data_IF_985757781220
#
_entry.id   IF_985757781220
#
_cell.length_a   1.000
_cell.length_b   1.000
_cell.length_c   1.000
_cell.angle_alpha   90.00
_cell.angle_beta   90.00
_cell.angle_gamma   90.00
#
_symmetry.space_group_name_H-M   'P 1'
#
loop_
_entity.id
_entity.type
_entity.pdbx_description
1 polymer ?
#
# COMPACT_ATOMS: atom_id res chain seq x y z
N UNK A 1 32.40 -23.65 62.14
CA UNK A 1 31.71 -24.71 61.09
C UNK A 1 30.31 -24.25 60.92
N UNK A 2 30.04 -23.36 59.85
CA UNK A 2 29.70 -23.95 58.18
C UNK A 2 28.42 -24.76 58.82
N UNK A 3 27.21 -24.16 58.23
CA UNK A 3 27.24 -23.14 56.86
C UNK A 3 26.34 -24.18 56.04
N UNK A 4 24.96 -23.31 55.69
CA UNK A 4 24.09 -23.76 54.52
C UNK A 4 22.74 -22.73 54.51
N UNK A 5 22.94 -21.84 53.60
CA UNK A 5 21.52 -21.39 53.07
C UNK A 5 21.39 -21.37 51.88
N UNK A 6 19.90 -22.27 51.31
CA UNK A 6 19.46 -22.41 50.52
C UNK A 6 19.12 -21.09 49.51
N UNK A 7 19.35 -20.41 49.30
CA UNK A 7 19.05 -19.24 48.24
C UNK A 7 18.77 -20.03 46.93
N UNK A 8 17.25 -20.01 46.62
CA UNK A 8 16.17 -20.26 45.70
C UNK A 8 16.63 -19.45 44.81
N UNK A 9 16.90 -19.68 43.32
CA UNK A 9 17.35 -19.31 42.35
C UNK A 9 16.22 -19.31 41.74
N UNK A 10 15.11 -17.87 41.54
CA UNK A 10 13.72 -17.48 41.02
C UNK A 10 14.59 -17.40 39.09
N UNK A 11 14.53 -18.72 38.69
CA UNK A 11 14.67 -18.63 37.31
C UNK A 11 13.33 -17.53 36.63
N UNK A 12 13.99 -16.27 36.86
CA UNK A 12 12.59 -15.15 35.63
C UNK A 12 12.36 -15.79 34.15
N UNK A 13 11.18 -16.20 33.97
CA UNK A 13 10.92 -16.38 32.63
C UNK A 13 11.08 -14.94 31.58
N UNK A 14 12.29 -14.79 31.06
CA UNK A 14 11.87 -14.10 30.14
C UNK A 14 11.09 -13.88 29.37
N UNK A 15 9.80 -13.10 29.41
CA UNK A 15 9.00 -13.00 28.07
C UNK A 15 10.02 -12.80 26.98
N UNK A 16 10.08 -13.36 25.90
CA UNK A 16 10.32 -13.38 24.76
C UNK A 16 9.09 -11.84 24.20
N UNK A 17 10.06 -11.16 23.58
CA UNK A 17 9.30 -10.23 22.78
C UNK A 17 8.61 -10.93 21.85
N UNK A 18 7.05 -10.27 21.93
CA UNK A 18 6.14 -10.65 21.09
C UNK A 18 6.76 -10.78 19.60
N UNK A 19 6.80 -11.75 18.69
CA UNK A 19 6.79 -11.79 17.16
C UNK A 19 6.88 -10.59 16.55
N UNK A 20 7.13 -9.92 15.82
CA UNK A 20 6.61 -8.92 14.61
C UNK A 20 6.04 -9.57 13.59
N UNK A 21 4.32 -8.73 13.79
CA UNK A 21 3.51 -9.35 12.40
C UNK A 21 4.16 -8.73 10.73
N UNK A 22 5.05 -9.18 10.56
CA UNK A 22 5.33 -8.99 9.23
C UNK A 22 4.11 -8.49 8.16
N UNK A 23 4.31 -7.26 7.81
CA UNK A 23 3.62 -6.87 5.97
C UNK A 23 4.46 -6.74 4.87
N UNK A 24 3.94 -7.54 3.54
CA UNK A 24 4.66 -7.80 2.64
C UNK A 24 3.84 -7.09 1.38
N UNK A 25 4.11 -6.94 0.62
CA UNK A 25 3.45 -6.95 -0.54
C UNK A 25 3.99 -6.92 -2.10
N UNK A 26 3.05 -8.13 -2.79
CA UNK A 26 3.31 -8.59 -3.87
C UNK A 26 2.71 -7.38 -4.92
N UNK A 27 3.88 -7.23 -6.27
CA UNK A 27 3.43 -6.38 -7.31
C UNK A 27 3.54 -7.07 -8.46
N UNK A 28 2.38 -6.68 -9.25
CA UNK A 28 2.35 -7.89 -10.75
C UNK A 28 3.56 -7.76 -11.57
N UNK A 29 4.13 -9.08 -11.47
CA UNK A 29 5.02 -9.33 -12.61
C UNK A 29 6.41 -9.24 -11.70
N UNK A 30 6.32 -9.09 -10.24
CA UNK A 30 7.62 -9.27 -9.50
C UNK A 30 7.61 -11.02 -8.67
N UNK A 31 8.74 -11.23 -8.81
CA UNK A 31 8.97 -12.44 -8.29
C UNK A 31 8.77 -12.98 -6.75
N UNK A 32 8.91 -11.84 -5.80
CA UNK A 32 9.18 -12.05 -4.51
C UNK A 32 8.25 -10.32 -4.08
N UNK A 33 7.31 -10.65 -2.75
CA UNK A 33 6.84 -9.89 -2.36
C UNK A 33 8.14 -8.48 -1.90
N UNK A 34 7.77 -7.25 -1.36
CA UNK A 34 8.27 -6.54 -0.54
C UNK A 34 8.03 -6.50 0.31
N UNK A 35 8.87 -6.46 1.61
CA UNK A 35 8.98 -6.41 3.17
C UNK A 35 8.67 -4.66 2.96
N UNK A 36 7.48 -4.76 3.65
CA UNK A 36 6.91 -3.23 3.61
C UNK A 36 6.89 -2.84 5.09
N UNK A 37 6.94 -3.74 6.22
CA UNK A 37 7.57 -3.41 7.66
C UNK A 37 7.00 -4.62 8.54
N UNK A 38 6.35 -4.15 10.13
CA UNK A 38 5.24 -4.93 10.64
C UNK A 38 4.93 -4.04 11.93
N UNK A 39 3.96 -5.16 12.08
CA UNK A 39 3.39 -4.52 13.49
C UNK A 39 3.46 -5.40 14.58
N UNK A 40 4.08 -4.65 16.00
CA UNK A 40 4.54 -5.00 17.20
C UNK A 40 3.09 -4.42 18.12
N UNK A 41 2.82 -5.32 19.09
CA UNK A 41 1.84 -4.46 20.29
C UNK A 41 1.85 -3.02 20.44
N UNK A 42 1.03 -2.22 19.85
CA UNK A 42 1.50 -0.74 19.76
C UNK A 42 2.39 -0.10 19.55
N UNK A 43 2.82 -0.41 18.02
CA UNK A 43 3.86 -0.04 17.45
C UNK A 43 4.31 -0.42 16.27
N UNK A 44 4.13 -0.07 14.60
CA UNK A 44 4.41 0.19 13.43
C UNK A 44 6.01 -0.15 13.41
N UNK A 45 6.90 -0.56 13.04
CA UNK A 45 8.22 -1.15 12.30
C UNK A 45 8.57 -0.98 11.18
N UNK A 46 9.40 -0.16 10.38
CA UNK A 46 9.43 0.13 9.27
C UNK A 46 10.38 -1.40 8.79
N UNK A 47 10.46 -1.20 7.58
CA UNK A 47 11.62 -2.40 6.69
C UNK A 47 12.95 -1.56 6.98
N UNK A 48 13.63 -2.03 6.91
CA UNK A 48 14.98 -2.49 7.11
C UNK A 48 15.91 -3.34 8.21
N UNK A 49 17.52 -3.55 7.98
CA UNK A 49 17.85 -4.18 8.45
C UNK A 49 17.58 -5.08 9.38
N UNK A 50 17.53 -4.44 10.60
CA UNK A 50 16.62 -4.64 11.97
C UNK A 50 15.38 -5.81 12.38
N UNK A 51 14.22 -5.38 10.96
CA UNK A 51 13.19 -5.90 10.76
C UNK A 51 13.53 -7.13 10.15
N UNK A 52 14.22 -7.05 8.95
CA UNK A 52 14.62 -8.00 8.08
C UNK A 52 15.61 -9.33 8.89
N UNK A 53 16.02 -9.16 9.37
CA UNK A 53 17.39 -10.08 10.17
C UNK A 53 16.32 -10.79 11.51
N UNK A 54 15.57 -10.58 11.70
CA UNK A 54 14.20 -10.72 12.76
C UNK A 54 13.48 -11.88 12.21
N UNK A 55 13.37 -11.71 10.93
CA UNK A 55 12.79 -12.61 9.74
C UNK A 55 13.13 -14.09 9.92
N UNK A 56 12.79 -15.50 10.64
CA UNK A 56 13.30 -16.69 10.52
C UNK A 56 13.41 -17.38 8.85
N UNK A 57 12.49 -16.82 7.79
CA UNK A 57 12.24 -17.26 6.76
C UNK A 57 11.74 -18.44 6.56
N UNK A 58 10.72 -18.77 7.33
CA UNK A 58 9.72 -20.00 7.65
C UNK A 58 7.88 -19.42 8.25
N UNK A 59 7.84 -18.14 8.23
CA UNK A 59 6.89 -17.68 8.37
C UNK A 59 6.00 -17.80 7.29
N UNK A 60 4.68 -18.01 7.81
CA UNK A 60 3.24 -18.13 7.37
C UNK A 60 2.92 -16.77 7.03
N UNK A 61 2.21 -16.60 5.62
CA UNK A 61 1.64 -15.73 5.65
C UNK A 61 0.24 -15.90 5.02
N UNK A 62 -1.15 -15.38 5.58
CA UNK A 62 -2.07 -14.51 4.76
C UNK A 62 -1.78 -14.13 3.19
N UNK A 63 -1.88 -14.89 2.41
CA UNK A 63 -1.99 -13.91 1.30
C UNK A 63 -3.27 -13.34 0.32
N UNK A 64 -3.66 -12.46 0.17
CA UNK A 64 -4.95 -11.35 0.15
C UNK A 64 -4.69 -10.99 -1.08
N UNK A 65 -4.98 -10.80 -2.40
CA UNK A 65 -5.26 -9.82 -3.17
C UNK A 65 -6.15 -9.11 -3.18
N UNK A 66 -6.76 -8.27 -4.01
CA UNK A 66 -7.71 -7.18 -3.71
C UNK A 66 -9.33 -8.16 -3.74
N UNK A 67 -8.89 -9.21 -4.93
CA UNK A 67 -10.17 -9.65 -5.45
C UNK A 67 -9.82 -11.43 -4.66
N UNK A 68 -10.79 -12.18 -4.51
CA UNK A 68 -11.00 -13.49 -4.78
C UNK A 68 -10.36 -13.73 -2.94
N UNK A 69 -10.73 -15.29 -2.97
CA UNK A 69 -10.12 -15.72 -1.19
C UNK A 69 -9.06 -15.91 -0.85
N UNK A 70 -8.75 -15.70 0.13
CA UNK A 70 -7.46 -15.84 0.73
C UNK A 70 -6.90 -16.76 0.61
N UNK A 71 -5.43 -17.61 0.51
CA UNK A 71 -4.34 -18.44 0.26
C UNK A 71 -3.07 -18.24 1.51
N UNK A 72 -2.81 -19.50 1.76
CA UNK A 72 -1.92 -19.66 2.97
C UNK A 72 -0.23 -19.48 1.78
N UNK A 73 0.80 -18.81 2.49
CA UNK A 73 2.29 -18.88 1.68
C UNK A 73 2.79 -18.93 2.96
N UNK A 74 4.15 -19.79 2.89
CA UNK A 74 5.48 -19.68 3.40
C UNK A 74 6.27 -18.77 3.16
N UNK A 75 6.92 -17.73 4.11
CA UNK A 75 8.04 -16.99 3.13
C UNK A 75 9.30 -17.44 3.79
N UNK A 76 10.34 -17.14 2.84
CA UNK A 76 11.50 -17.30 2.52
C UNK A 76 12.40 -16.25 3.64
N UNK A 77 13.75 -15.90 3.54
CA UNK A 77 14.36 -15.23 4.19
C UNK A 77 14.41 -14.18 3.43
N UNK A 78 14.27 -13.01 4.63
CA UNK A 78 14.68 -11.41 3.76
C UNK A 78 15.75 -11.40 2.77
N UNK A 79 15.62 -10.63 1.32
CA UNK A 79 17.16 -10.43 0.90
C UNK A 79 16.79 -9.18 0.23
N UNK A 80 17.97 -8.21 0.89
CA UNK A 80 18.11 -6.62 0.50
C UNK A 80 17.98 -6.63 -1.19
N UNK A 81 17.50 -5.92 -1.55
CA UNK A 81 17.64 -5.17 -3.20
C UNK A 81 19.25 -5.20 -3.90
N UNK A 82 19.80 -4.49 -2.90
CA UNK A 82 20.96 -4.06 -3.18
C UNK A 82 21.05 -2.93 -3.71
N UNK A 83 22.42 -1.81 -3.97
CA UNK A 83 22.49 -0.77 -4.41
C UNK A 83 21.16 -0.14 -5.98
N UNK A 84 20.66 0.59 -5.72
CA UNK A 84 20.72 1.66 -5.18
C UNK A 84 19.71 1.62 -4.22
N UNK A 85 18.65 0.37 -3.97
CA UNK A 85 17.93 0.05 -2.78
C UNK A 85 18.14 -1.20 -1.59
N UNK A 86 19.56 -0.57 -0.84
CA UNK A 86 20.02 -1.46 0.05
C UNK A 86 19.61 -1.87 1.22
N UNK A 87 18.19 -0.88 1.45
CA UNK A 87 17.65 -0.97 3.03
C UNK A 87 15.97 -1.60 2.57
N UNK A 88 15.76 -1.71 1.02
CA UNK A 88 14.71 -2.49 0.83
C UNK A 88 14.68 -4.12 0.53
N UNK A 89 14.19 -4.69 0.65
CA UNK A 89 13.93 -6.17 1.13
C UNK A 89 12.67 -7.31 0.67
N UNK A 90 13.10 -8.14 -0.82
CA UNK A 90 11.85 -9.01 -0.96
C UNK A 90 12.25 -9.79 -0.06
N UNK A 91 10.98 -10.47 0.01
CA UNK A 91 10.95 -11.58 1.18
C UNK A 91 9.91 -12.82 0.18
N UNK A 92 11.09 -13.94 -0.60
CA UNK A 92 9.93 -15.15 -1.65
C UNK A 92 9.18 -15.50 -0.56
N UNK A 93 8.37 -15.85 -1.55
CA UNK A 93 7.16 -16.76 -0.59
C UNK A 93 6.76 -18.12 -1.60
N UNK A 94 6.66 -19.27 -1.14
CA UNK A 94 5.88 -20.32 -1.68
C UNK A 94 4.72 -20.81 -1.38
N UNK A 95 3.63 -20.75 -2.14
CA UNK A 95 4.41 -20.72 -3.51
C UNK A 95 4.27 -19.12 -3.81
N UNK A 96 4.74 -19.06 -5.11
CA UNK A 96 5.33 -17.56 -5.47
C UNK A 96 3.70 -16.75 -5.90
N UNK A 97 4.17 -15.33 -5.49
CA UNK A 97 3.25 -14.76 -6.14
C UNK A 97 2.28 -14.63 -6.93
N UNK A 98 0.97 -14.57 -7.36
CA UNK A 98 0.24 -14.49 -8.28
C UNK A 98 0.52 -13.89 -9.56
N UNK A 99 0.93 -14.21 -10.77
CA UNK A 99 0.79 -13.18 -11.55
C UNK A 99 -0.46 -12.26 -12.00
N UNK A 100 -0.16 -10.93 -11.94
CA UNK A 100 -1.19 -9.75 -12.65
C UNK A 100 -2.16 -9.41 -11.86
N UNK A 101 -1.97 -9.53 -10.57
CA UNK A 101 -2.36 -8.26 -9.30
C UNK A 101 -1.69 -8.18 -7.99
N UNK A 102 -1.75 -7.09 -7.38
CA UNK A 102 -1.12 -7.01 -6.24
C UNK A 102 -1.58 -7.79 -5.19
N UNK A 103 -0.52 -7.79 -4.00
CA UNK A 103 -1.13 -9.19 -3.23
C UNK A 103 -0.52 -8.59 -1.94
N UNK A 104 -1.53 -8.38 -0.84
CA UNK A 104 -1.18 -8.68 0.62
C UNK A 104 -0.55 -9.39 1.21
N UNK A 105 0.29 -9.85 1.91
CA UNK A 105 1.20 -11.03 2.83
C UNK A 105 1.15 -10.23 4.52
N UNK A 106 0.52 -11.23 5.20
CA UNK A 106 -0.01 -10.82 6.89
C UNK A 106 0.11 -11.54 7.61
N UNK A 107 0.20 -11.86 8.64
CA UNK A 107 -0.11 -12.89 9.78
C UNK A 107 -1.28 -13.68 9.64
N UNK A 108 -1.18 -15.21 9.46
CA UNK A 108 -2.51 -15.79 9.32
C UNK A 108 -3.35 -15.79 10.28
N UNK A 109 -2.85 -14.88 11.77
CA UNK A 109 -3.56 -14.94 13.09
C UNK A 109 -4.71 -13.87 13.15
N UNK A 110 -4.35 -12.65 11.96
CA UNK A 110 -5.00 -11.67 11.45
C UNK A 110 -6.13 -11.89 10.98
N UNK A 111 -7.25 -11.40 11.64
CA UNK A 111 -8.65 -11.88 10.29
C UNK A 111 -8.35 -9.81 9.32
N UNK A 112 -7.56 -10.31 8.37
CA UNK A 112 -7.33 -8.82 7.75
C UNK A 112 -8.04 -8.28 6.88
N UNK A 113 -9.06 -8.93 7.14
CA UNK A 113 -10.51 -8.47 6.16
C UNK A 113 -12.02 -8.63 7.13
N UNK A 114 -11.90 -8.19 8.42
CA UNK A 114 -12.71 -8.19 8.86
C UNK A 114 -14.56 -7.30 8.24
N UNK A 115 -14.47 -6.88 6.97
CA UNK A 115 -15.73 -6.23 6.61
C UNK A 115 -15.49 -6.75 4.74
N UNK A 116 -16.61 -6.59 4.05
CA UNK A 116 -16.10 -6.48 2.58
C UNK A 116 -15.35 -5.78 2.30
N UNK A 117 -15.00 -6.37 0.83
CA UNK A 117 -14.32 -5.31 0.30
C UNK A 117 -14.62 -5.35 -1.45
N UNK A 118 -15.41 -4.34 -1.63
CA UNK A 118 -16.11 -4.67 -3.33
C UNK A 118 -16.14 -4.21 -4.59
N UNK A 119 -15.85 -4.45 -4.77
CA UNK A 119 -15.45 -3.84 -6.75
C UNK A 119 -17.14 -3.10 -6.97
N UNK A 120 -16.76 -2.29 -7.44
CA UNK A 120 -17.85 -1.52 -7.82
C UNK A 120 -17.31 -1.33 -9.23
N UNK A 121 -18.42 -1.53 -10.63
CA UNK A 121 -18.41 -1.20 -11.77
C UNK A 121 -17.41 0.39 -12.42
N UNK A 122 -16.88 0.60 -12.96
CA UNK A 122 -15.62 1.25 -13.67
C UNK A 122 -17.07 2.53 -14.38
N UNK A 123 -17.67 1.54 -15.19
CA UNK A 123 -19.04 2.60 -15.98
C UNK A 123 -20.04 3.58 -15.01
N UNK A 124 -20.03 3.68 -13.70
CA UNK A 124 -21.02 4.49 -13.26
C UNK A 124 -20.72 6.18 -13.38
N UNK A 125 -21.20 6.87 -13.59
CA UNK A 125 -21.60 8.08 -13.99
C UNK A 125 -20.85 8.88 -13.04
N UNK A 126 -21.63 8.89 -11.77
CA UNK A 126 -21.51 9.10 -10.50
C UNK A 126 -19.73 10.08 -10.16
N UNK A 127 -19.45 8.87 -10.33
CA UNK A 127 -17.59 8.47 -10.13
C UNK A 127 -16.77 9.44 -11.15
N UNK A 128 -17.00 8.94 -12.18
CA UNK A 128 -16.79 9.81 -13.38
C UNK A 128 -16.67 11.24 -13.61
N UNK A 129 -17.52 11.70 -12.83
CA UNK A 129 -18.32 13.44 -12.65
C UNK A 129 -16.99 14.11 -11.65
N UNK A 130 -17.50 13.30 -10.57
CA UNK A 130 -15.99 13.48 -9.25
C UNK A 130 -14.91 13.77 -9.71
N UNK A 131 -14.34 12.54 -10.85
CA UNK A 131 -12.80 12.77 -10.94
C UNK A 131 -12.69 13.98 -12.52
N UNK A 132 -13.79 14.06 -12.60
CA UNK A 132 -13.64 15.24 -13.44
C UNK A 132 -13.97 16.59 -12.87
N UNK A 133 -14.44 16.76 -11.93
CA UNK A 133 -14.49 18.00 -11.21
C UNK A 133 -13.26 17.92 -10.68
N UNK A 134 -12.54 17.28 -10.10
CA UNK A 134 -11.14 17.24 -9.33
C UNK A 134 -9.93 17.64 -10.22
N UNK A 135 -10.15 16.95 -11.61
CA UNK A 135 -9.26 16.79 -12.85
C UNK A 135 -9.43 18.65 -13.19
N UNK A 136 -10.28 18.95 -13.51
CA UNK A 136 -11.25 20.04 -13.85
C UNK A 136 -10.62 22.07 -12.71
N UNK A 137 -10.75 20.83 -11.29
CA UNK A 137 -10.04 22.08 -10.26
C UNK A 137 -8.20 22.15 -10.59
N UNK A 138 -7.93 20.86 -11.26
CA UNK A 138 -6.18 21.13 -11.12
C UNK A 138 -5.96 21.68 -12.36
N UNK A 139 -6.51 22.34 -13.43
CA UNK A 139 -6.74 22.86 -14.42
C UNK A 139 -6.93 22.23 -15.77
N UNK A 140 -7.05 20.81 -15.91
CA UNK A 140 -7.52 20.11 -16.98
C UNK A 140 -8.65 20.52 -17.33
N UNK A 141 -9.24 21.33 -18.54
CA UNK A 141 -10.37 21.98 -18.48
C UNK A 141 -11.52 20.98 -19.13
N UNK A 142 -10.89 20.05 -20.13
CA UNK A 142 -11.78 18.87 -20.75
C UNK A 142 -11.16 17.28 -20.39
N UNK A 143 -11.23 17.09 -19.44
CA UNK A 143 -10.84 15.84 -19.02
C UNK A 143 -11.28 14.65 -19.60
N UNK A 144 -10.45 13.82 -20.10
CA UNK A 144 -10.90 12.32 -20.53
C UNK A 144 -10.74 11.69 -19.88
N UNK A 145 -12.17 11.32 -18.79
CA UNK A 145 -11.91 10.69 -17.45
C UNK A 145 -12.01 9.31 -17.66
N UNK A 146 -10.76 8.22 -17.22
CA UNK A 146 -10.87 6.78 -17.28
C UNK A 146 -10.58 6.12 -16.25
N UNK A 147 -11.66 5.94 -15.52
CA UNK A 147 -12.09 5.09 -14.20
C UNK A 147 -11.00 3.73 -14.17
N UNK A 148 -9.62 3.09 -13.18
CA UNK A 148 -9.18 2.37 -13.49
C UNK A 148 -10.18 1.21 -12.35
N UNK A 149 -10.08 1.60 -11.22
CA UNK A 149 -10.89 1.08 -10.11
C UNK A 149 -11.54 1.56 -9.10
N UNK A 150 -12.86 1.18 -8.72
CA UNK A 150 -13.44 1.49 -7.72
C UNK A 150 -14.02 1.09 -6.85
N UNK A 151 -13.80 0.94 -5.31
CA UNK A 151 -13.52 -0.28 -4.14
C UNK A 151 -14.81 0.39 -3.46
N UNK A 152 -15.32 -0.39 -2.62
CA UNK A 152 -16.62 -0.11 -1.53
C UNK A 152 -16.23 -0.56 -0.57
N UNK A 153 -15.58 -0.06 0.75
CA UNK A 153 -15.26 -0.84 2.19
C UNK A 153 -15.89 0.08 3.35
N UNK A 154 -15.97 -0.64 4.27
CA UNK A 154 -15.95 0.20 5.13
C UNK A 154 -14.66 -0.09 6.75
N UNK A 155 -14.12 1.21 6.60
CA UNK A 155 -12.29 0.95 6.48
C UNK A 155 -11.95 1.33 8.39
N UNK A 156 -13.34 2.19 8.43
CA UNK A 156 -13.13 2.59 10.20
C UNK A 156 -13.84 1.44 11.16
N UNK A 157 -14.91 0.94 10.45
CA UNK A 157 -15.50 -0.17 11.32
C UNK A 157 -17.10 0.52 11.92
N UNK A 158 -17.29 1.68 11.45
CA UNK A 158 -18.78 2.53 11.83
C UNK A 158 -19.60 2.14 11.05
N UNK A 159 -19.69 1.24 10.14
CA UNK A 159 -21.06 0.64 9.41
C UNK A 159 -21.67 1.84 8.18
N UNK A 160 -20.79 2.44 7.65
CA UNK A 160 -20.55 3.29 6.87
C UNK A 160 -19.62 2.95 5.64
N UNK A 161 -19.89 2.90 4.42
CA UNK A 161 -18.79 2.78 3.25
C UNK A 161 -17.96 3.97 3.01
N UNK A 162 -16.71 3.60 2.88
CA UNK A 162 -15.85 4.46 1.73
C UNK A 162 -15.94 4.06 0.73
N UNK A 163 -16.05 4.90 -0.32
CA UNK A 163 -15.27 4.74 -1.89
C UNK A 163 -13.69 4.76 -2.06
N UNK A 164 -13.23 4.12 -2.48
CA UNK A 164 -12.15 4.16 -2.88
C UNK A 164 -11.81 4.50 -4.50
N UNK A 165 -11.75 5.61 -5.26
CA UNK A 165 -11.67 5.76 -6.59
C UNK A 165 -10.12 5.61 -7.20
N UNK A 166 -9.88 4.98 -8.29
CA UNK A 166 -8.61 5.13 -8.92
C UNK A 166 -9.25 5.24 -10.36
N UNK A 167 -7.84 6.56 -10.94
CA UNK A 167 -8.45 7.16 -12.46
C UNK A 167 -6.96 7.47 -13.04
N UNK A 168 -7.22 6.88 -14.18
CA UNK A 168 -5.71 7.47 -14.71
C UNK A 168 -5.59 7.30 -16.10
N UNK A 169 -4.39 7.79 -16.72
CA UNK A 169 -4.73 8.29 -18.21
C UNK A 169 -3.26 8.59 -18.48
N UNK A 170 -2.78 7.92 -19.09
CA UNK A 170 -1.02 8.29 -19.85
C UNK A 170 -1.02 7.92 -21.36
N UNK A 171 -0.98 8.63 -22.19
CA UNK A 171 -0.88 8.85 -23.55
C UNK A 171 0.32 7.65 -24.06
N UNK A 172 1.18 7.65 -23.86
CA UNK A 172 2.47 6.96 -23.51
C UNK A 172 2.95 6.32 -23.10
N UNK A 173 1.78 5.47 -21.88
CA UNK A 173 1.96 4.11 -21.50
C UNK A 173 2.13 2.75 -21.97
N UNK A 174 2.96 2.14 -21.94
CA UNK A 174 3.01 0.50 -21.80
C UNK A 174 3.11 -0.09 -20.84
N UNK A 175 2.34 -0.96 -20.77
CA UNK A 175 2.11 -1.72 -18.97
C UNK A 175 2.04 -1.43 -18.01
N UNK A 176 2.46 -1.94 -16.83
CA UNK A 176 2.16 -1.28 -15.20
C UNK A 176 2.30 -0.33 -14.64
N UNK A 177 3.71 0.25 -15.43
CA UNK A 177 4.24 1.54 -15.41
C UNK A 177 3.75 2.76 -16.06
N UNK A 178 4.01 3.90 -15.26
CA UNK A 178 3.83 5.38 -16.61
C UNK A 178 5.10 5.54 -17.28
N UNK A 179 4.73 6.12 -18.37
CA UNK A 179 5.81 6.90 -19.19
C UNK A 179 6.75 7.44 -17.93
N UNK A 180 8.14 8.10 -18.14
CA UNK A 180 9.00 8.99 -17.80
C UNK A 180 8.58 10.21 -18.08
N UNK A 181 8.04 10.56 -19.01
CA UNK A 181 7.69 12.11 -19.02
C UNK A 181 5.79 12.21 -18.99
N UNK A 182 5.25 13.44 -18.39
CA UNK A 182 3.81 12.88 -18.20
C UNK A 182 3.68 14.34 -19.79
N UNK A 183 2.29 13.87 -20.26
CA UNK A 183 2.58 14.37 -21.59
C UNK A 183 1.15 15.45 -20.96
N UNK A 184 0.46 16.63 -21.75
CA UNK A 184 -0.27 17.47 -21.52
C UNK A 184 -1.39 16.38 -21.96
N UNK A 185 -2.57 16.67 -20.74
CA UNK A 185 -3.49 15.91 -20.31
C UNK A 185 -3.41 14.70 -19.64
N UNK A 186 -2.49 13.93 -19.25
CA UNK A 186 -2.22 12.74 -18.38
C UNK A 186 -2.38 13.12 -17.26
N UNK A 187 -2.73 12.28 -15.97
CA UNK A 187 -2.87 12.09 -14.99
C UNK A 187 -2.70 10.55 -14.52
N UNK A 188 -3.07 10.95 -13.14
CA UNK A 188 -3.00 9.78 -11.98
C UNK A 188 -3.63 10.37 -10.88
N UNK A 189 -4.99 9.79 -10.59
CA UNK A 189 -5.70 10.17 -9.46
C UNK A 189 -6.00 9.27 -8.54
N UNK A 190 -5.69 9.17 -7.39
CA UNK A 190 -6.48 8.13 -6.28
C UNK A 190 -7.38 8.91 -5.05
N UNK A 191 -8.47 8.85 -4.75
CA UNK A 191 -9.32 9.37 -4.07
C UNK A 191 -10.18 8.54 -3.24
N UNK A 192 -10.00 9.19 -2.15
CA UNK A 192 -11.06 8.21 -1.01
C UNK A 192 -12.29 9.41 -0.81
N UNK A 193 -13.61 8.96 -1.00
CA UNK A 193 -15.18 9.42 -1.12
C UNK A 193 -15.66 8.71 0.62
N UNK A 194 -15.94 9.60 1.66
CA UNK A 194 -16.34 9.33 2.64
C UNK A 194 -17.35 10.21 3.23
N UNK A 195 -18.15 9.81 4.43
CA UNK A 195 -19.37 10.52 4.88
C UNK A 195 -18.88 10.64 6.29
N UNK A 196 -18.67 11.81 6.60
CA UNK A 196 -18.34 12.77 7.85
C UNK A 196 -18.77 13.34 8.64
N UNK A 197 -20.10 13.70 9.58
CA UNK A 197 -21.18 14.29 9.92
C UNK A 197 -21.81 14.67 8.99
N UNK A 198 -22.86 13.47 8.61
CA UNK A 198 -23.40 14.10 7.28
C UNK A 198 -23.35 14.22 6.40
N UNK A 199 -21.78 14.86 5.84
CA UNK A 199 -21.58 15.42 4.57
C UNK A 199 -20.44 14.50 3.85
N UNK A 200 -20.82 14.44 2.57
CA UNK A 200 -20.00 13.64 1.95
C UNK A 200 -18.74 14.66 1.34
N UNK A 201 -17.43 13.92 1.87
CA UNK A 201 -16.17 14.50 1.80
C UNK A 201 -15.39 13.73 0.61
N UNK A 202 -14.45 14.24 -0.12
CA UNK A 202 -13.62 13.39 -0.97
C UNK A 202 -12.02 14.49 -0.80
N UNK A 203 -11.30 13.15 -0.29
CA UNK A 203 -10.49 13.39 -0.02
C UNK A 203 -9.19 12.56 -0.79
N UNK A 204 -7.61 13.28 -1.15
CA UNK A 204 -6.94 12.61 -2.35
C UNK A 204 -5.84 12.24 -1.68
N UNK A 205 -5.32 10.75 -1.56
CA UNK A 205 -4.79 9.91 -1.49
C UNK A 205 -2.98 10.14 -2.32
N UNK A 206 -3.46 10.65 -3.53
CA UNK A 206 -2.43 10.52 -4.36
C UNK A 206 -2.29 11.39 -5.89
N UNK A 207 -2.12 12.04 -6.31
CA UNK A 207 -2.37 13.08 -6.96
C UNK A 207 -0.94 13.06 -8.62
N UNK A 208 -1.24 13.03 -9.63
CA UNK A 208 -0.48 13.34 -10.47
C UNK A 208 -1.42 14.26 -11.55
N UNK A 209 -0.88 15.39 -12.12
CA UNK A 209 -1.51 15.79 -13.43
C UNK A 209 -0.60 16.46 -14.10
N UNK A 210 -0.34 16.15 -15.32
CA UNK A 210 1.10 16.29 -16.06
C UNK A 210 0.74 18.02 -16.30
N UNK A 211 1.89 18.73 -16.93
CA UNK A 211 1.55 20.45 -17.12
C UNK A 211 1.01 20.60 -18.81
N UNK A 212 0.17 21.40 -18.49
CA UNK A 212 -0.83 21.74 -19.50
C UNK A 212 0.03 21.73 -21.45
N UNK A 213 1.22 22.21 -21.00
CA UNK A 213 2.56 22.32 -21.83
C UNK A 213 3.31 21.19 -22.00
N UNK A 214 3.81 20.98 -23.08
CA UNK A 214 4.66 19.47 -24.11
C UNK A 214 5.93 20.17 -23.16
N UNK A 215 6.90 19.19 -22.67
CA UNK A 215 8.26 19.74 -22.13
C UNK A 215 9.04 19.57 -22.86
N UNK A 216 9.82 20.55 -23.06
CA UNK A 216 10.69 20.89 -24.04
C UNK A 216 12.28 20.35 -23.26
N UNK A 217 12.91 19.16 -23.57
CA UNK A 217 13.68 18.76 -23.11
C UNK A 217 15.57 19.64 -23.16
N UNK A 218 15.30 20.63 -24.17
CA UNK A 218 16.26 21.34 -24.24
C UNK A 218 16.33 23.36 -23.26
N UNK A 219 14.98 23.03 -22.34
CA UNK A 219 14.55 24.04 -21.57
C UNK A 219 15.04 23.52 -20.26
N UNK A 220 15.31 24.69 -19.45
CA UNK A 220 15.61 24.22 -18.25
C UNK A 220 14.73 23.97 -17.10
N UNK A 221 13.28 23.98 -17.49
CA UNK A 221 12.53 23.14 -16.97
C UNK A 221 12.73 21.99 -16.25
N UNK A 222 12.69 21.28 -15.28
CA UNK A 222 12.55 19.76 -14.70
C UNK A 222 11.51 19.23 -15.50
N UNK A 223 12.18 18.15 -15.85
CA UNK A 223 11.19 17.06 -16.38
C UNK A 223 10.57 16.53 -15.65
N UNK A 224 8.77 16.85 -16.23
CA UNK A 224 7.42 16.38 -15.60
C UNK A 224 7.88 15.18 -15.89
N UNK A 225 7.99 14.35 -14.39
CA UNK A 225 8.35 12.54 -13.81
C UNK A 225 6.38 12.62 -14.10
N UNK A 226 6.14 11.85 -14.67
CA UNK A 226 4.99 11.16 -14.76
C UNK A 226 4.50 10.22 -13.13
N UNK A 227 3.90 10.35 -12.70
CA UNK A 227 3.42 9.25 -11.27
C UNK A 227 2.09 8.90 -11.13
N UNK A 228 2.49 7.59 -10.74
CA UNK A 228 1.41 6.75 -11.25
C UNK A 228 0.48 6.64 -9.57
N UNK A 229 -0.01 6.74 -9.13
CA UNK A 229 -0.93 6.18 -7.69
C UNK A 229 -2.42 4.98 -7.89
N UNK A 230 -1.58 4.07 -7.72
CA UNK A 230 -2.89 3.49 -7.43
C UNK A 230 -3.22 2.56 -6.08
N UNK A 231 -4.40 2.01 -5.98
CA UNK A 231 -4.58 0.76 -4.56
C UNK A 231 -4.00 -0.43 -4.99
N UNK A 232 -3.34 -0.82 -4.00
CA UNK A 232 -2.65 -1.92 -3.81
C UNK A 232 -3.29 -3.21 -2.91
N UNK A 233 -4.16 -2.22 -2.02
CA UNK A 233 -4.69 -3.29 -1.05
C UNK A 233 -5.72 -2.75 0.14
N UNK A 234 -6.17 -3.40 0.30
CA UNK A 234 -7.20 -3.06 1.48
C UNK A 234 -7.05 -4.13 2.85
N UNK A 235 -6.60 -3.97 3.97
CA UNK A 235 -6.58 -5.16 5.19
C UNK A 235 -6.31 -4.67 6.55
N UNK A 236 -6.78 -5.17 7.54
CA UNK A 236 -6.41 -5.06 9.04
C UNK A 236 -5.01 -5.64 9.30
N UNK A 237 -3.94 -4.56 9.17
CA UNK A 237 -2.81 -5.28 9.37
C UNK A 237 -2.04 -5.66 10.74
N UNK A 238 -2.90 -4.55 12.26
CA UNK A 238 -2.52 -4.57 12.99
C UNK A 238 -3.65 -5.00 14.12
N UNK A 239 -4.49 -5.41 13.37
CA UNK A 239 -5.87 -6.71 14.56
C UNK A 239 -6.26 -5.64 15.42
N UNK A 240 -6.74 -4.24 15.10
CA UNK A 240 -7.18 -3.26 15.76
C UNK A 240 -9.25 -3.64 15.13
N UNK A 241 -9.26 -3.60 14.08
CA UNK A 241 -10.55 -3.93 13.60
C UNK A 241 -11.16 -2.90 12.44
N UNK A 242 -9.73 -1.85 12.15
CA UNK A 242 -10.21 -0.76 10.90
C UNK A 242 -9.01 -1.43 10.36
N UNK A 243 -9.12 -1.24 8.91
CA UNK A 243 -8.24 -1.49 7.99
C UNK A 243 -7.67 -0.55 7.25
N UNK A 244 -6.40 -0.45 7.09
CA UNK A 244 -5.03 -0.13 6.66
C UNK A 244 -5.48 0.22 4.93
N UNK A 245 -5.13 1.30 4.54
CA UNK A 245 -5.20 1.64 2.85
C UNK A 245 -3.92 1.23 2.49
N UNK A 246 -3.46 0.65 1.63
CA UNK A 246 -2.23 -0.04 0.78
C UNK A 246 -2.27 0.75 -0.45
N UNK A 247 -1.74 1.51 -0.52
CA UNK A 247 -1.44 2.34 -2.03
C UNK A 247 -0.07 1.51 -3.00
N UNK A 248 0.00 1.33 -4.57
CA UNK A 248 1.43 1.72 -4.89
C UNK A 248 1.28 3.09 -5.56
N UNK A 249 2.71 3.45 -5.36
CA UNK A 249 3.26 4.50 -6.11
C UNK A 249 4.19 4.18 -7.17
N UNK A 250 4.61 4.98 -8.27
CA UNK A 250 5.56 4.55 -9.22
C UNK A 250 5.77 5.88 -10.16
N UNK A 251 7.03 5.76 -10.83
CA UNK A 251 7.54 6.53 -11.29
C UNK A 251 8.92 5.52 -12.40
N UNK A 252 9.14 6.23 -13.23
CA UNK A 252 10.77 5.28 -14.17
C UNK A 252 11.86 5.17 -13.49
N UNK A 253 12.28 5.31 -12.81
CA UNK A 253 13.52 4.99 -11.77
C UNK A 253 12.66 4.66 -10.46
N UNK A 254 11.63 4.28 -9.77
CA UNK A 254 11.08 3.84 -8.73
C UNK A 254 9.84 3.46 -8.74
N UNK A 255 9.41 2.44 -7.75
CA UNK A 255 8.35 2.29 -6.96
C UNK A 255 8.16 1.96 -5.59
N UNK A 256 7.16 1.87 -4.77
CA UNK A 256 7.06 2.38 -3.52
C UNK A 256 6.13 1.69 -2.82
N UNK A 257 5.41 1.03 -2.12
CA UNK A 257 4.50 0.57 -1.38
C UNK A 257 4.16 1.29 -0.27
N UNK A 258 2.90 1.76 0.24
CA UNK A 258 2.48 2.67 1.55
C UNK A 258 1.58 1.60 2.02
N UNK A 259 1.42 1.57 3.57
CA UNK A 259 0.67 0.94 4.02
C UNK A 259 0.40 1.94 5.25
N UNK A 260 -1.39 2.61 5.10
CA UNK A 260 -1.68 3.56 5.63
C UNK A 260 -3.09 3.29 6.40
N UNK A 261 -3.06 4.33 8.10
CA UNK A 261 -4.02 4.33 8.98
C UNK A 261 -4.86 5.36 8.13
N UNK A 262 -6.22 5.17 8.07
CA UNK A 262 -7.22 6.31 8.44
C UNK A 262 -8.82 6.42 8.73
N UNK A 263 -8.78 7.57 9.43
CA UNK A 263 -10.02 8.20 10.18
C UNK A 263 -10.78 9.07 9.12
N UNK A 264 -12.01 9.45 8.92
CA UNK A 264 -12.64 10.70 8.84
C UNK A 264 -12.26 11.75 9.65
N UNK A 265 -11.95 11.54 10.62
CA UNK A 265 -11.67 12.77 11.40
C UNK A 265 -9.76 13.32 10.50
N UNK A 266 -8.84 11.84 11.29
CA UNK A 266 -7.17 12.23 11.60
C UNK A 266 -6.86 12.15 9.90
N UNK A 267 -7.74 11.97 8.96
CA UNK A 267 -7.14 11.51 7.64
C UNK A 267 -6.20 10.23 7.27
N UNK A 268 -5.46 10.19 6.19
CA UNK A 268 -4.62 9.32 5.95
C UNK A 268 -3.17 9.34 6.74
N UNK A 269 -2.46 8.23 7.22
CA UNK A 269 -1.02 8.73 8.22
C UNK A 269 -0.68 7.46 7.65
N UNK A 270 0.72 7.88 7.08
CA UNK A 270 1.68 6.36 6.53
C UNK A 270 2.12 6.06 7.85
N UNK A 271 2.17 4.64 7.83
CA UNK A 271 2.78 3.89 8.90
C UNK A 271 4.16 2.78 8.16
N UNK A 272 3.95 2.32 7.54
CA UNK A 272 5.07 1.72 6.66
C UNK A 272 5.12 2.58 5.04
N UNK A 273 6.30 2.30 4.88
CA UNK A 273 6.69 2.77 3.46
C UNK A 273 7.80 1.91 3.00
N UNK A 274 8.02 1.08 1.83
CA UNK A 274 9.11 0.69 1.49
C UNK A 274 9.21 0.82 0.04
N UNK A 275 10.42 1.01 -0.77
CA UNK A 275 10.59 0.60 -2.62
C UNK A 275 11.82 0.97 -2.38
N UNK A 276 12.15 1.55 -3.78
CA UNK A 276 12.94 1.40 -4.85
C UNK A 276 13.10 2.67 -5.70
N UNK A 277 14.19 3.70 -4.72
CA UNK A 277 13.86 5.31 -5.56
C UNK A 277 12.99 6.05 -4.81
N UNK A 278 12.38 5.69 -3.10
CA UNK A 278 11.24 6.82 -2.44
C UNK A 278 12.25 7.56 -1.56
#
# INVERSE_FOLDING_TARGET
>A
MGGLGLSGLGAGLANAAPAPLPVLMGSPGQEAPLLLGAWEPGRWIAAGPALASRLSGQERYRRQALWGPPSTVRGGRAVSLGVPCEDAFHVPVTPGAAPGAFEVFASPALNTRPRPVTPLPTGLTAYREIVRQELVRRGLRTPQVRLTALIRADLDGNGTQEVIIEASRFVQRQGEFPPPVGQPGDYSLLLLRHVVAGQVRTVVLGEHVAPLRPWNPDSADPMPMATLHRLAGIADLNGDGRMEVLTHGAYYEGDAFSAQEWTPTGGLKIRLESGCGV
#
